data_IF_614509726804
#
_entry.id   IF_614509726804
#
_cell.length_a   1.000
_cell.length_b   1.000
_cell.length_c   1.000
_cell.angle_alpha   90.00
_cell.angle_beta   90.00
_cell.angle_gamma   90.00
#
_symmetry.space_group_name_H-M   'P 1'
#
loop_
_entity.id
_entity.type
_entity.pdbx_description
1 polymer ?
#
# COMPACT_ATOMS: atom_id res chain seq x y z
N UNK A 1 6.88 -1.62 -17.81
CA UNK A 1 5.78 -2.83 -17.03
C UNK A 1 6.19 -2.62 -15.48
N UNK A 2 5.89 -1.14 -14.77
CA UNK A 2 5.59 -1.36 -13.48
C UNK A 2 5.04 -2.50 -12.55
N UNK A 3 4.00 -3.33 -12.85
CA UNK A 3 3.42 -4.29 -12.37
C UNK A 3 4.45 -5.85 -11.93
N UNK A 4 5.21 -6.02 -13.50
CA UNK A 4 6.27 -6.69 -13.20
C UNK A 4 6.75 -6.44 -12.00
N UNK A 5 7.75 -5.20 -12.21
CA UNK A 5 8.74 -4.93 -11.23
C UNK A 5 8.10 -4.86 -9.66
N UNK A 6 6.81 -4.74 -9.34
CA UNK A 6 6.49 -4.74 -7.90
C UNK A 6 6.30 -6.31 -7.57
N UNK A 7 5.70 -7.01 -8.70
CA UNK A 7 6.04 -8.58 -8.52
C UNK A 7 7.11 -9.41 -8.17
N UNK A 8 8.26 -8.86 -9.03
CA UNK A 8 9.22 -9.07 -8.59
C UNK A 8 10.00 -9.11 -7.01
N UNK A 9 9.65 -7.99 -6.71
CA UNK A 9 10.15 -6.92 -5.44
C UNK A 9 9.21 -8.17 -3.77
N UNK A 10 8.04 -8.33 -4.30
CA UNK A 10 6.84 -9.25 -3.61
C UNK A 10 7.67 -10.07 -3.78
N UNK A 11 7.72 -11.70 -4.43
CA UNK A 11 8.49 -12.54 -4.72
C UNK A 11 9.98 -12.45 -4.11
N UNK A 12 10.63 -11.69 -3.80
CA UNK A 12 11.51 -11.94 -3.18
C UNK A 12 11.42 -11.75 -2.01
N UNK A 13 10.91 -10.82 -1.50
CA UNK A 13 10.03 -10.94 0.28
C UNK A 13 9.85 -12.55 0.40
N UNK A 14 9.07 -12.84 -0.29
CA UNK A 14 8.46 -14.27 -0.28
C UNK A 14 9.62 -15.55 0.12
N UNK A 15 10.07 -15.43 -0.80
CA UNK A 15 11.63 -16.16 -0.88
C UNK A 15 12.72 -15.80 0.16
N UNK A 16 12.91 -15.06 0.78
CA UNK A 16 13.85 -14.98 1.86
C UNK A 16 13.22 -14.97 3.08
N UNK A 17 11.81 -14.08 3.14
CA UNK A 17 10.99 -14.17 4.64
C UNK A 17 10.05 -15.07 4.85
N UNK A 18 9.87 -15.91 3.78
CA UNK A 18 8.06 -16.33 4.18
C UNK A 18 7.26 -15.63 3.93
N UNK A 19 7.34 -14.44 3.85
CA UNK A 19 6.22 -13.26 3.66
C UNK A 19 6.51 -11.94 4.45
N UNK A 20 6.02 -11.27 4.92
CA UNK A 20 6.94 -9.96 5.26
C UNK A 20 7.99 -9.92 6.33
N UNK A 21 9.09 -9.50 5.59
CA UNK A 21 10.13 -9.11 6.22
C UNK A 21 10.04 -7.78 7.27
N UNK A 22 10.71 -7.98 8.55
CA UNK A 22 11.21 -7.09 9.73
C UNK A 22 12.38 -6.76 10.21
N UNK A 23 12.59 -5.49 9.97
CA UNK A 23 14.09 -4.94 10.03
C UNK A 23 13.57 -3.68 11.25
N UNK A 24 14.60 -3.60 12.51
CA UNK A 24 14.27 -2.40 13.39
C UNK A 24 15.32 -1.18 12.39
N UNK A 25 14.77 -0.07 12.30
CA UNK A 25 15.72 1.10 11.53
C UNK A 25 17.38 1.35 12.22
N UNK A 26 17.55 1.36 13.37
CA UNK A 26 18.56 0.80 13.84
C UNK A 26 19.68 -0.07 13.07
N UNK A 27 18.72 -1.02 13.18
CA UNK A 27 20.07 -2.30 12.62
C UNK A 27 20.27 -2.33 10.85
N UNK A 28 18.74 -1.25 10.32
CA UNK A 28 19.27 -1.24 8.77
C UNK A 28 19.77 -0.03 8.17
N UNK A 29 20.34 1.59 9.64
CA UNK A 29 21.26 1.96 9.60
C UNK A 29 22.52 1.35 9.58
N UNK A 30 22.62 0.55 10.82
CA UNK A 30 24.08 -0.18 10.61
C UNK A 30 24.57 -1.22 9.18
N UNK A 31 23.49 -1.37 8.29
CA UNK A 31 23.82 -2.18 7.20
C UNK A 31 23.50 -3.67 7.97
N UNK A 32 22.84 -3.65 8.59
CA UNK A 32 22.57 -5.51 9.10
C UNK A 32 21.08 -5.99 9.15
N UNK A 33 21.27 -7.32 8.78
CA UNK A 33 20.33 -7.68 9.49
C UNK A 33 19.43 -7.81 10.88
N UNK A 34 18.26 -7.56 11.25
CA UNK A 34 17.43 -8.20 12.07
C UNK A 34 17.31 -9.55 12.41
N UNK A 35 18.11 -9.65 13.69
CA UNK A 35 17.25 -11.68 14.05
C UNK A 35 16.25 -11.79 15.23
N UNK A 36 15.75 -12.60 15.42
CA UNK A 36 14.94 -12.91 16.85
C UNK A 36 15.49 -12.24 18.20
N UNK A 37 16.99 -12.70 18.50
CA UNK A 37 17.90 -12.25 19.76
C UNK A 37 17.76 -10.79 19.51
N UNK A 38 18.04 -9.79 18.59
CA UNK A 38 18.20 -8.55 18.63
C UNK A 38 16.53 -8.01 18.94
N UNK A 39 15.16 -8.64 17.89
CA UNK A 39 14.16 -8.38 18.31
C UNK A 39 13.60 -8.55 19.55
N UNK A 40 14.08 -9.50 20.37
CA UNK A 40 14.02 -9.61 21.71
C UNK A 40 13.98 -8.62 22.75
N UNK A 41 15.28 -8.19 22.49
CA UNK A 41 15.90 -6.94 23.16
C UNK A 41 15.01 -5.57 22.62
N UNK A 42 14.45 -5.45 21.82
CA UNK A 42 13.89 -3.59 21.31
C UNK A 42 13.32 -3.42 22.61
N UNK A 43 12.34 -2.41 22.62
CA UNK A 43 11.71 -1.87 23.54
C UNK A 43 10.15 -1.95 23.10
N UNK A 44 10.16 -2.20 21.24
CA UNK A 44 8.93 -1.63 20.72
C UNK A 44 8.75 -3.07 20.70
N UNK A 45 7.85 -3.88 20.44
CA UNK A 45 6.97 -5.48 20.47
C UNK A 45 6.34 -5.47 18.94
N UNK A 46 6.49 -5.88 18.12
CA UNK A 46 6.37 -5.90 17.02
C UNK A 46 4.75 -6.42 17.62
N UNK A 47 3.88 -6.00 16.33
CA UNK A 47 1.83 -6.59 16.28
C UNK A 47 1.82 -7.46 15.30
N UNK A 48 2.92 -7.48 13.68
CA UNK A 48 2.23 -8.27 12.89
C UNK A 48 3.48 -9.42 12.68
N UNK A 49 3.07 -11.06 12.49
CA UNK A 49 3.70 -11.91 12.61
C UNK A 49 4.23 -11.93 11.43
N UNK A 50 5.68 -11.41 11.38
CA UNK A 50 7.16 -10.96 10.02
C UNK A 50 8.12 -11.59 10.51
N UNK A 51 8.94 -11.94 9.98
CA UNK A 51 10.14 -12.61 9.72
C UNK A 51 11.61 -11.74 9.91
N UNK A 52 11.83 -11.90 11.10
CA UNK A 52 13.23 -10.43 11.78
C UNK A 52 14.38 -10.53 10.21
N UNK A 53 14.94 -9.53 9.84
CA UNK A 53 15.16 -9.68 8.25
C UNK A 53 15.86 -8.62 7.60
N UNK A 54 16.33 -8.45 6.47
CA UNK A 54 17.39 -7.07 5.96
C UNK A 54 16.36 -7.10 5.11
N UNK A 55 15.85 -5.51 5.20
CA UNK A 55 14.84 -5.04 3.63
C UNK A 55 15.96 -4.46 2.25
N UNK A 56 16.94 -4.45 2.89
CA UNK A 56 18.05 -4.43 1.86
C UNK A 56 18.28 -5.21 1.08
N UNK A 57 17.72 -6.15 1.02
CA UNK A 57 17.75 -7.46 0.27
C UNK A 57 16.86 -7.46 -0.93
N UNK A 58 15.70 -6.59 -0.31
CA UNK A 58 14.90 -6.86 -0.99
C UNK A 58 13.83 -6.18 -1.70
N UNK A 59 14.34 -3.96 -1.09
CA UNK A 59 14.08 -3.27 -1.70
C UNK A 59 15.48 -2.46 -2.54
N UNK A 60 15.20 -2.27 -3.18
CA UNK A 60 16.26 -1.30 -4.27
C UNK A 60 16.57 -0.26 -3.62
N UNK A 61 18.36 -0.41 -3.40
CA UNK A 61 18.58 1.03 -2.67
C UNK A 61 18.25 2.39 -2.86
N UNK A 62 17.58 2.58 -3.70
CA UNK A 62 17.24 3.73 -3.89
C UNK A 62 15.63 4.29 -2.67
N UNK A 63 15.13 3.73 -3.55
CA UNK A 63 13.71 3.48 -2.19
C UNK A 63 14.05 3.32 -0.88
N UNK A 64 14.87 2.56 -0.59
CA UNK A 64 15.43 2.23 0.96
C UNK A 64 15.65 3.95 1.29
N UNK A 65 16.50 4.39 0.64
CA UNK A 65 17.29 5.89 0.62
C UNK A 65 16.10 6.91 1.17
N UNK A 66 15.22 6.92 0.09
CA UNK A 66 14.03 7.57 0.27
C UNK A 66 13.38 7.34 1.45
N UNK A 67 13.12 5.86 1.86
CA UNK A 67 12.86 5.44 2.88
C UNK A 67 12.99 6.05 4.63
N UNK A 68 14.41 6.02 4.31
CA UNK A 68 15.75 6.45 5.14
C UNK A 68 15.41 7.90 5.77
N UNK A 69 15.72 8.55 4.40
CA UNK A 69 15.53 9.83 4.31
C UNK A 69 14.03 10.35 5.27
N UNK A 70 12.94 10.06 4.25
CA UNK A 70 11.38 10.50 5.09
C UNK A 70 11.33 10.25 6.75
N UNK A 71 12.46 9.21 7.02
CA UNK A 71 12.54 9.12 9.04
C UNK A 71 12.83 9.52 9.48
N UNK A 72 14.07 10.36 8.80
CA UNK A 72 14.56 11.45 9.70
C UNK A 72 14.11 12.41 9.27
N UNK A 73 13.34 12.74 8.16
CA UNK A 73 12.66 14.36 8.02
C UNK A 73 11.74 14.11 9.38
N UNK A 74 10.88 12.94 9.46
CA UNK A 74 9.78 12.68 10.41
C UNK A 74 10.41 12.68 11.51
N UNK A 75 11.50 12.47 11.88
CA UNK A 75 11.98 12.65 13.17
C UNK A 75 11.97 14.12 13.83
N UNK A 76 12.32 15.52 12.98
CA UNK A 76 12.26 16.66 12.94
C UNK A 76 10.96 17.13 13.09
N UNK A 77 9.77 16.59 12.95
CA UNK A 77 8.85 16.99 13.40
C UNK A 77 7.54 16.07 14.71
N UNK A 78 8.32 14.74 14.60
CA UNK A 78 7.79 14.12 15.41
C UNK A 78 8.92 13.17 16.09
N UNK A 79 9.75 14.39 17.30
CA UNK A 79 11.21 13.57 17.76
C UNK A 79 10.93 11.94 18.35
N UNK A 80 11.33 10.99 17.62
CA UNK A 80 11.83 10.00 18.13
C UNK A 80 11.34 8.36 17.07
N UNK A 81 10.78 9.17 15.80
CA UNK A 81 10.90 8.54 14.79
C UNK A 81 11.97 7.64 14.72
N UNK A 82 12.90 8.65 14.37
CA UNK A 82 14.24 7.88 13.97
C UNK A 82 14.78 6.63 15.02
N UNK A 83 14.10 6.48 16.37
CA UNK A 83 14.62 5.35 16.96
C UNK A 83 15.33 4.08 16.90
N UNK A 84 16.24 3.73 17.40
CA UNK A 84 16.77 2.27 16.82
C UNK A 84 15.93 1.36 17.10
N UNK A 85 15.10 0.84 17.51
CA UNK A 85 13.71 0.23 18.08
C UNK A 85 12.39 0.40 17.15
N UNK A 86 12.31 1.15 16.03
CA UNK A 86 11.73 1.69 15.48
C UNK A 86 12.06 0.16 14.10
N UNK A 87 10.14 -0.01 14.49
CA UNK A 87 9.91 -1.02 13.43
C UNK A 87 9.54 -0.92 11.77
N UNK A 88 10.24 -1.42 11.05
CA UNK A 88 10.14 -1.09 9.62
C UNK A 88 9.43 -2.56 9.09
N UNK A 89 8.52 -2.80 8.40
CA UNK A 89 7.87 -3.94 8.01
C UNK A 89 7.62 -3.57 6.59
N UNK A 90 8.27 -4.50 5.79
CA UNK A 90 8.18 -5.12 4.33
C UNK A 90 8.23 -6.32 3.35
N UNK A 91 7.87 -5.84 2.46
CA UNK A 91 7.79 -5.09 1.36
C UNK A 91 6.24 -5.02 1.02
N UNK A 92 5.73 -4.02 1.22
CA UNK A 92 4.43 -3.52 0.89
C UNK A 92 4.62 -2.63 -0.65
N UNK A 93 3.66 -4.06 -1.46
CA UNK A 93 3.03 -3.42 -3.28
C UNK A 93 1.74 -3.08 -3.18
N UNK A 94 1.41 -2.19 -3.95
CA UNK A 94 0.07 -1.86 -4.12
C UNK A 94 0.14 -1.69 -5.77
N UNK A 95 -0.18 -2.12 -6.55
CA UNK A 95 -0.49 -2.43 -7.91
C UNK A 95 -1.80 -1.10 -8.26
N UNK A 96 -1.29 -0.03 -8.83
CA UNK A 96 -2.74 1.10 -8.94
C UNK A 96 -3.62 0.30 -9.88
N UNK A 97 -4.79 0.52 -9.26
CA UNK A 97 -5.68 0.25 -10.15
C UNK A 97 -6.05 0.59 -11.85
N UNK A 98 -6.55 0.10 -12.67
CA UNK A 98 -6.57 0.36 -13.70
C UNK A 98 -8.05 1.44 -14.01
N UNK A 99 -6.97 2.42 -14.33
CA UNK A 99 -8.24 3.66 -14.58
C UNK A 99 -8.81 4.08 -15.75
N UNK A 100 -9.95 2.91 -15.63
CA UNK A 100 -11.10 2.91 -16.96
C UNK A 100 -11.26 3.78 -17.03
N UNK A 101 -11.74 4.53 -18.49
CA UNK A 101 -12.24 5.69 -19.12
C UNK A 101 -13.64 5.38 -19.05
N UNK A 102 -14.16 6.57 -18.11
CA UNK A 102 -15.25 7.06 -17.89
C UNK A 102 -15.96 7.95 -17.94
N UNK A 103 -17.60 7.73 -18.38
CA UNK A 103 -18.02 9.49 -18.31
C UNK A 103 -18.34 10.07 -17.32
N UNK A 104 -18.98 11.32 -17.22
CA UNK A 104 -19.35 11.80 -15.90
C UNK A 104 -20.77 11.46 -14.84
N UNK A 105 -21.29 10.58 -15.36
CA UNK A 105 -21.78 8.79 -14.89
C UNK A 105 -21.24 8.35 -14.41
N UNK A 106 -20.02 7.80 -14.84
CA UNK A 106 -18.89 6.89 -14.03
C UNK A 106 -19.26 5.32 -14.91
N UNK A 107 -19.94 5.46 -16.11
CA UNK A 107 -19.83 4.41 -16.93
C UNK A 107 -18.76 4.58 -18.08
N UNK A 108 -19.09 3.23 -18.07
CA UNK A 108 -17.68 2.79 -19.05
C UNK A 108 -18.28 2.75 -20.54
N UNK A 109 -17.47 2.34 -21.74
CA UNK A 109 -18.02 2.58 -22.90
C UNK A 109 -18.82 1.45 -23.22
N UNK A 110 -18.85 0.56 -22.00
CA UNK A 110 -19.78 -0.35 -22.18
C UNK A 110 -21.47 -0.03 -21.52
N UNK A 111 -22.31 -0.16 -22.58
CA UNK A 111 -23.37 0.87 -21.95
C UNK A 111 -23.95 0.10 -20.64
N UNK A 112 -24.59 0.66 -19.69
CA UNK A 112 -25.11 -0.13 -18.27
C UNK A 112 -23.98 -0.67 -17.88
N UNK A 113 -23.17 -0.68 -17.86
CA UNK A 113 -21.77 -1.27 -17.56
C UNK A 113 -20.94 0.12 -16.47
N UNK A 114 -21.22 0.46 -15.21
CA UNK A 114 -20.56 1.39 -14.24
C UNK A 114 -19.45 0.90 -13.59
N UNK A 115 -18.22 1.80 -13.28
CA UNK A 115 -17.45 1.41 -12.29
C UNK A 115 -16.98 2.59 -11.52
N UNK A 116 -16.84 2.08 -9.94
CA UNK A 116 -16.79 2.45 -8.94
C UNK A 116 -16.15 2.50 -7.89
N UNK A 117 -15.58 3.26 -6.91
CA UNK A 117 -14.22 3.06 -5.73
C UNK A 117 -13.25 2.89 -6.31
N UNK A 118 -12.02 2.74 -5.25
CA UNK A 118 -10.47 2.98 -6.12
C UNK A 118 -10.13 1.95 -7.37
N UNK A 119 -11.11 0.26 -7.01
CA UNK A 119 -10.95 0.08 -8.24
C UNK A 119 -10.98 0.13 -9.76
N UNK A 120 -12.07 1.33 -9.40
CA UNK A 120 -12.14 2.49 -10.97
C UNK A 120 -11.39 3.55 -11.42
N UNK A 121 -10.33 3.24 -10.27
CA UNK A 121 -8.72 4.40 -10.50
C UNK A 121 -9.61 6.17 -10.11
N UNK A 122 -10.49 5.97 -9.65
CA UNK A 122 -11.32 7.49 -9.42
C UNK A 122 -11.31 7.73 -7.82
N UNK A 123 -11.11 7.23 -7.58
CA UNK A 123 -11.61 7.73 -5.96
C UNK A 123 -9.81 6.82 -5.19
N UNK A 124 -9.83 7.45 -3.27
CA UNK A 124 -8.40 7.33 -2.61
C UNK A 124 -8.93 6.86 -1.65
N UNK A 125 -9.88 6.71 -1.32
CA UNK A 125 -10.28 6.12 0.30
C UNK A 125 -12.00 5.98 0.37
N UNK A 126 -11.66 5.61 2.09
CA UNK A 126 -13.24 4.99 1.99
C UNK A 126 -14.67 5.68 1.76
N UNK A 127 -14.24 7.15 2.11
CA UNK A 127 -15.77 8.04 1.90
C UNK A 127 -16.00 8.27 0.23
N UNK A 128 -14.42 8.62 -0.36
CA UNK A 128 -15.01 8.81 -2.01
C UNK A 128 -15.78 7.44 -2.69
N UNK A 129 -15.06 6.65 -2.28
CA UNK A 129 -15.25 5.78 -2.94
C UNK A 129 -16.87 4.98 -2.77
N UNK A 130 -17.66 5.18 -1.15
CA UNK A 130 -19.01 5.13 -0.87
C UNK A 130 -19.51 6.23 -1.57
N UNK A 131 -19.10 7.33 -2.24
CA UNK A 131 -20.37 8.32 -2.72
C UNK A 131 -20.38 8.08 -3.63
N UNK A 132 -19.12 7.42 -4.78
CA UNK A 132 -19.27 6.97 -5.84
C UNK A 132 -20.15 5.58 -6.30
N UNK A 133 -20.14 5.08 -5.32
CA UNK A 133 -21.53 4.54 -5.21
C UNK A 133 -23.14 4.32 -5.33
N UNK A 134 -22.83 5.65 -4.13
CA UNK A 134 -24.22 5.90 -4.39
C UNK A 134 -24.85 6.65 -5.35
N UNK A 135 -24.02 7.81 -5.70
CA UNK A 135 -24.26 8.25 -7.24
C UNK A 135 -24.64 7.60 -8.11
N UNK A 136 -23.60 6.42 -8.86
CA UNK A 136 -23.90 5.34 -9.60
C UNK A 136 -25.51 4.54 -9.50
N UNK A 137 -26.17 4.49 -8.13
CA UNK A 137 -26.91 3.58 -7.76
C UNK A 137 -27.84 4.49 -8.15
N UNK A 138 -28.26 5.76 -8.07
CA UNK A 138 -29.32 6.66 -8.01
C UNK A 138 -29.38 6.93 -9.66
N UNK A 139 -28.35 6.87 -10.56
CA UNK A 139 -28.36 6.54 -12.09
C UNK A 139 -28.95 5.44 -12.55
N UNK A 140 -28.72 4.97 -11.68
CA UNK A 140 -29.33 3.36 -12.49
C UNK A 140 -30.86 3.57 -11.89
N UNK A 141 -31.23 4.00 -10.78
CA UNK A 141 -32.52 3.88 -10.26
C UNK A 141 -33.35 4.91 -11.46
N UNK A 142 -32.68 5.75 -11.45
CA UNK A 142 -33.36 7.23 -12.58
C UNK A 142 -33.50 6.67 -13.84
N UNK A 143 -32.47 5.76 -14.59
CA UNK A 143 -33.13 4.87 -15.68
C UNK A 143 -33.91 3.96 -15.92
N UNK A 144 -34.16 2.95 -14.87
CA UNK A 144 -35.07 2.01 -14.55
C UNK A 144 -35.99 2.62 -14.54
N UNK A 145 -36.31 4.73 -13.98
CA UNK A 145 -37.85 4.86 -13.95
C UNK A 145 -38.23 4.97 -15.43
N UNK A 146 -37.46 5.71 -15.49
CA UNK A 146 -37.81 5.96 -17.35
C UNK A 146 -38.02 5.10 -17.90
N UNK A 147 -37.49 4.55 -17.76
CA UNK A 147 -37.77 3.01 -19.49
C UNK A 147 -39.22 2.45 -18.71
N UNK A 148 -39.41 2.23 -17.33
CA UNK A 148 -40.90 2.12 -16.86
C UNK A 148 -42.17 3.28 -17.83
N UNK A 149 -41.82 4.32 -17.51
CA UNK A 149 -42.88 5.22 -17.98
C UNK A 149 -42.91 5.57 -19.64
N UNK A 150 -41.79 4.68 -20.39
CA UNK A 150 -41.78 4.33 -21.54
C UNK A 150 -43.21 2.99 -21.74
#
# INVERSE_FOLDING_TARGET
EPHQYGKRIASFSNMLGGGVLLQRFGDLIKGRRTNERRLAKSFTRPTLSATPGDLSLVLPKRQLDDIIEMIYALDKIAPGMANDDTLLYGVEVKFYSARMELDDHLETKIPNLFAVGDGAGITRGLSQASASGVFVAREIGERILQHRNK
#
